data_IF_919498375645
#
_entry.id   IF_919498375645
#
_cell.length_a   1.000
_cell.length_b   1.000
_cell.length_c   1.000
_cell.angle_alpha   90.00
_cell.angle_beta   90.00
_cell.angle_gamma   90.00
#
_symmetry.space_group_name_H-M   'P 1'
#
loop_
_entity.id
_entity.type
_entity.pdbx_description
1 polymer ?
#
# COMPACT_ATOMS: atom_id res chain seq x y z
N UNK A 1 20.27 -20.41 3.52
CA UNK A 1 20.75 -18.44 4.07
C UNK A 1 21.83 -18.74 5.20
N UNK A 2 22.94 -18.52 5.31
CA UNK A 2 23.73 -18.43 6.86
C UNK A 2 23.39 -16.99 7.12
N UNK A 3 22.93 -16.46 7.89
CA UNK A 3 22.80 -15.51 8.66
C UNK A 3 23.70 -14.26 8.27
N UNK A 4 24.02 -13.27 8.27
CA UNK A 4 25.01 -12.09 8.64
C UNK A 4 25.22 -11.52 9.81
N UNK A 5 25.91 -11.11 10.23
CA UNK A 5 26.19 -10.03 11.35
C UNK A 5 25.89 -8.98 10.89
N UNK A 6 24.86 -8.02 11.37
CA UNK A 6 25.05 -6.56 11.44
C UNK A 6 25.22 -6.03 12.99
N UNK A 7 25.56 -4.61 12.61
CA UNK A 7 26.26 -4.19 13.43
C UNK A 7 25.23 -2.71 13.79
N UNK A 8 24.63 -2.73 14.82
CA UNK A 8 23.10 -1.44 14.91
C UNK A 8 24.99 -0.21 15.53
N UNK A 9 24.17 1.13 14.78
CA UNK A 9 24.90 1.84 14.98
C UNK A 9 24.95 2.93 16.14
N UNK A 10 25.53 4.07 16.68
CA UNK A 10 24.94 4.59 17.90
C UNK A 10 24.11 5.22 17.48
N UNK A 11 23.48 5.80 16.11
CA UNK A 11 22.53 6.96 15.74
C UNK A 11 21.25 6.44 16.38
N UNK A 12 21.26 5.13 16.23
CA UNK A 12 20.22 4.27 16.05
C UNK A 12 19.01 4.69 17.53
N UNK A 13 20.26 4.83 18.21
CA UNK A 13 19.70 5.16 20.25
C UNK A 13 18.91 6.93 20.19
N UNK A 14 19.35 7.24 19.24
CA UNK A 14 19.35 8.83 18.95
C UNK A 14 18.27 9.40 17.70
N UNK A 15 17.63 8.35 17.27
CA UNK A 15 16.87 8.54 16.57
C UNK A 15 15.43 8.88 17.23
N UNK A 16 14.60 9.91 17.07
CA UNK A 16 13.59 10.30 17.83
C UNK A 16 12.43 9.38 17.52
N UNK A 17 12.21 8.88 15.99
CA UNK A 17 11.48 7.84 15.06
C UNK A 17 11.91 6.84 15.88
N UNK A 18 12.84 5.99 16.29
CA UNK A 18 13.25 4.90 16.54
C UNK A 18 12.53 4.82 18.06
N UNK A 19 13.18 6.05 19.25
CA UNK A 19 12.81 6.28 20.37
C UNK A 19 11.24 6.45 21.09
N UNK A 20 10.37 6.95 19.59
CA UNK A 20 8.71 6.97 19.73
C UNK A 20 8.40 5.53 19.77
N UNK A 21 9.03 4.33 19.23
CA UNK A 21 8.53 3.05 19.43
C UNK A 21 8.50 2.52 19.78
N UNK A 22 7.24 1.34 20.62
CA UNK A 22 7.21 0.55 21.96
C UNK A 22 8.33 -0.23 21.61
N UNK A 23 9.30 -0.21 23.07
CA UNK A 23 9.95 -1.65 23.32
C UNK A 23 10.11 -3.11 22.09
N UNK A 24 9.17 -3.53 22.63
CA UNK A 24 8.87 -4.84 21.38
C UNK A 24 9.23 -4.25 19.77
N UNK A 25 8.16 -2.93 19.31
CA UNK A 25 8.88 -2.93 17.99
C UNK A 25 10.14 -2.24 17.48
N UNK A 26 10.23 -1.58 18.38
CA UNK A 26 12.16 -1.27 18.24
C UNK A 26 13.18 -2.35 18.40
N UNK A 27 12.77 -3.53 19.25
CA UNK A 27 13.64 -5.21 18.91
C UNK A 27 13.12 -5.57 17.63
N UNK A 28 12.03 -5.91 17.09
CA UNK A 28 11.61 -6.15 15.99
C UNK A 28 12.47 -5.69 14.85
N UNK A 29 12.57 -4.09 15.17
CA UNK A 29 13.57 -3.51 14.10
C UNK A 29 14.68 -3.56 13.79
N UNK A 30 15.37 -3.84 14.73
CA UNK A 30 16.64 -4.60 14.91
C UNK A 30 16.77 -5.49 14.23
N UNK A 31 16.01 -6.26 14.61
CA UNK A 31 15.45 -8.16 14.30
C UNK A 31 15.39 -7.99 12.71
N UNK A 32 14.79 -7.08 12.24
CA UNK A 32 14.49 -7.03 10.88
C UNK A 32 15.90 -7.04 10.12
N UNK A 33 16.99 -6.02 10.83
CA UNK A 33 18.03 -6.13 10.33
C UNK A 33 18.81 -7.32 9.89
N UNK A 34 18.70 -8.08 10.74
CA UNK A 34 19.30 -9.65 10.41
C UNK A 34 18.63 -10.47 9.45
N UNK A 35 17.45 -10.38 9.49
CA UNK A 35 16.11 -11.04 8.67
C UNK A 35 15.98 -10.36 7.20
N UNK A 36 16.49 -9.32 6.77
CA UNK A 36 16.23 -9.18 5.37
C UNK A 36 17.79 -9.53 4.59
N UNK A 37 17.60 -9.37 3.23
CA UNK A 37 18.62 -9.38 2.59
C UNK A 37 19.34 -8.37 2.26
N UNK A 38 20.85 -8.58 1.69
CA UNK A 38 22.01 -7.55 1.50
C UNK A 38 21.04 -6.30 1.12
N UNK A 39 20.21 -6.17 0.08
CA UNK A 39 19.33 -4.79 -0.13
C UNK A 39 18.58 -4.46 0.74
N UNK A 40 18.17 -4.84 1.85
CA UNK A 40 17.18 -4.62 3.32
C UNK A 40 15.74 -5.10 2.89
N UNK A 41 15.37 -6.31 1.98
CA UNK A 41 13.99 -6.82 1.43
C UNK A 41 13.91 -8.44 2.04
N UNK A 42 12.76 -8.63 2.89
CA UNK A 42 12.10 -9.77 3.20
C UNK A 42 10.93 -9.87 3.14
N UNK A 43 10.81 -11.10 3.39
CA UNK A 43 9.21 -11.84 3.04
C UNK A 43 8.31 -10.94 4.35
N UNK A 44 7.03 -10.02 3.74
CA UNK A 44 6.39 -9.44 5.24
C UNK A 44 5.69 -10.53 6.01
N UNK A 45 5.33 -11.90 5.78
CA UNK A 45 4.59 -12.91 6.76
C UNK A 45 5.17 -12.90 8.26
N UNK A 46 4.42 -12.40 8.80
CA UNK A 46 4.69 -12.23 9.93
C UNK A 46 5.24 -13.28 10.43
N UNK A 47 4.33 -14.76 10.24
CA UNK A 47 4.42 -15.81 10.85
C UNK A 47 6.21 -15.98 10.56
N UNK A 48 6.84 -16.00 9.77
CA UNK A 48 8.15 -16.03 9.20
C UNK A 48 9.10 -14.85 10.49
N UNK A 49 8.69 -13.90 10.25
CA UNK A 49 9.38 -12.75 11.08
C UNK A 49 9.62 -13.47 12.32
N UNK A 50 7.98 -13.90 12.91
CA UNK A 50 8.27 -14.34 14.35
C UNK A 50 9.02 -14.93 14.73
N UNK A 51 9.06 -16.41 13.53
CA UNK A 51 9.56 -17.75 13.68
C UNK A 51 11.21 -17.08 13.85
N UNK A 52 11.83 -16.12 13.42
CA UNK A 52 13.23 -15.85 12.92
C UNK A 52 13.46 -14.95 13.84
N UNK A 53 12.79 -14.02 14.32
CA UNK A 53 13.21 -12.45 15.33
C UNK A 53 12.95 -12.83 16.61
N UNK A 54 11.84 -13.50 16.86
CA UNK A 54 11.48 -13.70 18.48
C UNK A 54 11.20 -15.59 18.11
N UNK A 55 12.00 -16.28 18.13
CA UNK A 55 11.85 -18.09 18.17
C UNK A 55 11.60 -18.37 19.61
N UNK A 56 10.67 -18.90 20.05
CA UNK A 56 10.24 -19.33 21.42
C UNK A 56 9.56 -18.51 22.41
N UNK A 57 9.69 -17.28 21.71
CA UNK A 57 8.53 -16.05 22.72
C UNK A 57 7.15 -16.75 22.26
N UNK A 58 6.43 -17.06 23.21
CA UNK A 58 4.79 -17.51 23.20
C UNK A 58 4.29 -16.07 23.20
N UNK A 59 4.35 -14.75 24.24
CA UNK A 59 3.85 -13.82 24.03
C UNK A 59 3.77 -12.95 23.11
N UNK A 60 4.76 -13.46 22.06
CA UNK A 60 4.74 -12.36 20.82
C UNK A 60 4.32 -12.93 19.80
N UNK A 61 2.60 -12.80 19.47
CA UNK A 61 2.23 -13.62 18.51
C UNK A 61 2.19 -13.13 16.77
N UNK A 62 2.13 -14.10 15.94
CA UNK A 62 2.54 -13.34 14.84
C UNK A 62 1.44 -11.89 14.71
N UNK A 63 0.35 -11.63 15.11
CA UNK A 63 -0.93 -10.58 15.02
C UNK A 63 0.44 -9.48 16.24
N UNK A 64 0.60 -9.79 16.94
CA UNK A 64 2.06 -8.89 17.30
C UNK A 64 2.87 -8.35 16.73
N UNK A 65 3.60 -9.22 15.98
CA UNK A 65 4.77 -8.89 14.60
C UNK A 65 3.99 -7.95 13.50
N UNK A 66 2.58 -8.22 13.18
CA UNK A 66 1.92 -7.26 12.34
C UNK A 66 2.26 -6.06 13.04
N UNK A 67 1.20 -5.83 14.04
CA UNK A 67 1.01 -4.58 14.62
C UNK A 67 2.57 -3.88 15.06
N UNK A 68 3.46 -4.40 14.71
CA UNK A 68 5.15 -3.78 15.15
C UNK A 68 5.47 -3.42 13.66
N UNK A 69 5.11 -4.34 12.57
CA UNK A 69 5.26 -3.71 11.25
C UNK A 69 4.69 -2.63 10.80
N UNK A 70 3.57 -2.87 11.50
CA UNK A 70 2.03 -1.77 11.03
C UNK A 70 3.25 -0.07 11.84
N UNK A 71 3.31 -0.46 12.89
CA UNK A 71 3.91 1.16 13.16
C UNK A 71 5.23 1.38 13.09
N UNK A 72 5.94 0.63 12.32
CA UNK A 72 7.56 0.99 11.81
C UNK A 72 6.88 1.27 10.41
N UNK A 73 5.98 0.90 9.59
CA UNK A 73 5.68 1.54 8.44
C UNK A 73 5.08 2.70 8.91
N UNK A 74 4.23 3.55 9.61
CA UNK A 74 4.01 3.95 10.11
C UNK A 74 4.96 5.22 10.13
N UNK A 75 5.65 4.90 11.09
CA UNK A 75 6.68 5.94 11.00
C UNK A 75 7.91 6.10 10.05
N UNK A 76 7.42 5.45 9.03
CA UNK A 76 8.90 5.63 7.91
C UNK A 76 10.04 5.05 7.83
N UNK A 77 9.99 3.83 8.59
CA UNK A 77 11.34 2.76 8.86
C UNK A 77 11.27 1.49 7.93
N UNK A 78 10.30 1.21 7.52
CA UNK A 78 9.70 -0.32 6.91
C UNK A 78 8.80 0.36 5.24
N UNK A 79 8.95 -0.13 4.57
CA UNK A 79 7.73 -0.19 3.24
C UNK A 79 7.48 -1.16 2.83
N UNK A 80 6.09 -1.55 2.79
CA UNK A 80 5.23 -2.80 2.13
C UNK A 80 5.16 -2.80 1.09
N UNK A 81 5.31 -3.62 0.04
CA UNK A 81 5.45 -4.03 -1.15
C UNK A 81 4.56 -5.40 -1.82
N UNK A 82 3.98 -4.95 -2.50
CA UNK A 82 3.82 -6.99 -3.39
C UNK A 82 4.43 -7.46 -4.71
N UNK A 83 4.73 -8.45 -4.49
CA UNK A 83 5.59 -8.73 -5.88
C UNK A 83 5.34 -10.44 -6.17
N UNK A 84 4.62 -10.37 -7.09
CA UNK A 84 4.17 -11.87 -8.12
C UNK A 84 2.99 -12.70 -6.96
N UNK A 85 2.00 -11.74 -6.15
CA UNK A 85 1.44 -12.57 -5.42
C UNK A 85 1.44 -12.26 -3.80
N UNK A 86 2.81 -12.09 -3.64
CA UNK A 86 3.92 -11.98 -2.58
C UNK A 86 3.94 -10.33 -1.70
N UNK A 87 3.28 -10.76 -0.31
CA UNK A 87 3.80 -9.55 -0.26
C UNK A 87 5.38 -9.68 1.26
N UNK A 88 6.10 -8.26 0.68
CA UNK A 88 7.46 -8.03 0.93
C UNK A 88 7.62 -6.74 1.85
N UNK A 89 8.54 -6.53 2.49
CA UNK A 89 8.66 -5.45 3.41
C UNK A 89 10.39 -4.96 2.91
N UNK A 90 10.52 -3.69 3.17
CA UNK A 90 11.48 -3.37 2.82
C UNK A 90 12.70 -1.88 3.76
N UNK A 91 13.40 -2.23 4.30
CA UNK A 91 14.34 -0.97 4.91
C UNK A 91 14.12 -0.10 4.62
N UNK A 92 13.65 0.81 4.90
CA UNK A 92 13.66 2.42 4.55
C UNK A 92 15.10 2.89 4.87
N UNK A 93 16.04 3.68 3.57
CA UNK A 93 17.06 4.08 3.73
C UNK A 93 18.42 3.26 4.01
N UNK A 94 17.91 1.74 3.86
CA UNK A 94 19.15 0.54 4.47
C UNK A 94 20.32 0.94 4.07
N UNK A 95 21.13 1.49 2.89
CA UNK A 95 22.54 2.30 3.19
C UNK A 95 22.99 2.73 4.29
N UNK A 96 21.69 3.69 4.62
CA UNK A 96 22.12 4.24 5.96
C UNK A 96 22.28 3.58 7.04
N UNK A 97 21.56 2.63 7.10
CA UNK A 97 21.44 1.66 8.85
C UNK A 97 22.91 0.55 8.37
N UNK A 98 22.86 -0.41 7.08
CA UNK A 98 24.09 -0.92 6.87
C UNK A 98 24.98 -1.21 5.43
N UNK A 99 26.11 -0.69 5.82
CA UNK A 99 27.16 -1.04 4.66
C UNK A 99 27.18 -1.97 4.60
N UNK A 100 26.99 -2.68 2.90
CA UNK A 100 27.06 -4.00 3.19
C UNK A 100 28.16 -4.11 2.10
N UNK A 101 29.40 -4.91 2.01
CA UNK A 101 29.79 -4.99 1.26
C UNK A 101 29.96 -6.39 0.88
N UNK A 102 30.56 -6.52 -0.50
CA UNK A 102 30.04 -7.84 -1.75
C UNK A 102 28.74 -8.78 -1.03
N UNK A 103 28.08 -7.84 -1.64
CA UNK A 103 26.21 -8.29 -1.42
C UNK A 103 26.15 -9.29 -2.44
N UNK A 104 25.20 -10.22 -1.67
CA UNK A 104 25.04 -11.58 -1.98
C UNK A 104 23.99 -11.47 -3.72
N UNK A 105 23.34 -12.30 -4.46
CA UNK A 105 22.66 -11.99 -5.09
C UNK A 105 21.04 -12.17 -4.60
N UNK A 106 20.38 -10.93 -4.54
CA UNK A 106 18.91 -10.98 -4.22
C UNK A 106 17.49 -12.32 -4.86
N UNK A 107 17.31 -13.00 -4.27
CA UNK A 107 16.01 -13.70 -4.88
C UNK A 107 14.50 -12.92 -4.71
N UNK A 108 14.50 -11.66 -3.90
CA UNK A 108 13.57 -10.89 -3.81
C UNK A 108 13.20 -9.84 -4.64
N UNK A 109 12.44 -9.76 -5.18
CA UNK A 109 11.99 -8.53 -6.17
C UNK A 109 12.26 -7.55 -5.56
N UNK A 110 12.74 -5.94 -6.27
CA UNK A 110 12.92 -4.65 -5.20
C UNK A 110 11.90 -4.18 -5.68
N UNK A 111 11.84 -3.48 -4.78
CA UNK A 111 10.52 -2.28 -4.97
C UNK A 111 10.25 -1.34 -6.14
N UNK A 112 11.67 -1.10 -6.38
CA UNK A 112 11.87 -0.78 -7.81
C UNK A 112 10.90 -1.12 -9.06
N UNK A 113 11.35 -2.43 -9.21
CA UNK A 113 10.66 -3.36 -10.64
C UNK A 113 9.19 -3.88 -10.39
N UNK A 114 8.77 -3.49 -9.46
CA UNK A 114 7.36 -3.54 -9.22
C UNK A 114 6.58 -2.60 -9.45
N UNK A 115 7.19 -0.92 -9.57
CA UNK A 115 6.55 0.32 -9.90
C UNK A 115 6.81 0.57 -11.39
N UNK A 116 7.64 -0.37 -11.92
CA UNK A 116 7.99 -0.01 -13.54
C UNK A 116 7.02 -1.15 -13.75
N UNK A 117 6.64 -2.16 -13.25
CA UNK A 117 5.42 -3.52 -13.95
C UNK A 117 4.44 -2.69 -13.87
N UNK A 118 3.74 -1.74 -13.12
CA UNK A 118 2.46 -0.79 -13.16
C UNK A 118 2.40 0.18 -13.67
N UNK A 119 3.50 0.73 -14.24
CA UNK A 119 3.67 1.76 -15.09
C UNK A 119 3.76 1.14 -16.92
N UNK A 120 4.30 -0.16 -17.16
CA UNK A 120 4.36 -1.02 -17.88
C UNK A 120 3.22 -1.75 -18.59
N UNK A 121 2.25 -2.09 -17.62
CA UNK A 121 1.03 -2.45 -17.72
C UNK A 121 0.26 -1.64 -18.21
N UNK A 122 0.38 -0.26 -17.85
CA UNK A 122 -0.79 0.80 -17.76
C UNK A 122 -1.08 1.18 -19.42
N UNK A 123 -0.18 0.50 -20.12
CA UNK A 123 -0.32 0.78 -21.37
C UNK A 123 -1.56 -0.01 -22.33
N UNK A 124 -1.62 -1.24 -21.84
CA UNK A 124 -2.37 -2.26 -22.31
C UNK A 124 -3.62 -2.25 -21.60
N UNK A 125 -4.65 -1.77 -20.67
CA UNK A 125 -5.50 -1.47 -19.82
C UNK A 125 -6.34 -0.60 -20.44
N UNK A 126 -5.42 0.80 -21.35
CA UNK A 126 -6.45 1.60 -21.67
C UNK A 126 -7.24 1.53 -23.05
N UNK A 127 -6.76 0.42 -23.64
CA UNK A 127 -7.16 0.14 -25.29
C UNK A 127 -8.96 -0.69 -24.64
N UNK A 128 -8.94 -1.27 -23.84
CA UNK A 128 -9.58 -2.17 -22.88
C UNK A 128 -11.02 -1.30 -22.10
N UNK A 129 -10.82 -0.19 -21.59
CA UNK A 129 -11.83 0.53 -21.34
C UNK A 129 -12.56 1.48 -22.33
N UNK A 130 -11.95 1.75 -23.34
CA UNK A 130 -12.29 2.36 -24.49
C UNK A 130 -13.64 1.51 -25.34
N UNK A 131 -13.78 0.59 -25.16
CA UNK A 131 -14.59 -0.07 -26.17
C UNK A 131 -16.14 -0.70 -25.22
N UNK A 132 -15.77 -1.08 -24.04
CA UNK A 132 -16.80 -0.72 -22.62
C UNK A 132 -17.93 0.13 -22.45
N UNK A 133 -17.44 1.07 -22.33
CA UNK A 133 -17.74 2.27 -22.07
C UNK A 133 -19.14 2.76 -23.04
N UNK A 134 -18.80 2.30 -24.26
CA UNK A 134 -19.80 3.03 -25.65
C UNK A 134 -20.70 2.22 -25.50
N UNK A 135 -20.89 1.32 -24.60
CA UNK A 135 -22.26 0.16 -24.48
C UNK A 135 -23.05 0.40 -23.33
N UNK A 136 -22.73 0.93 -22.49
CA UNK A 136 -23.48 1.77 -21.16
C UNK A 136 -24.60 2.75 -21.38
N UNK A 137 -24.22 3.61 -22.23
CA UNK A 137 -24.69 5.38 -22.18
C UNK A 137 -25.07 5.91 -23.72
N UNK A 138 -26.29 5.02 -23.64
CA UNK A 138 -26.98 4.81 -24.84
C UNK A 138 -28.04 5.89 -24.31
N UNK A 139 -28.26 6.95 -24.58
CA UNK A 139 -29.52 8.25 -23.86
C UNK A 139 -30.77 7.88 -24.26
N UNK A 140 -31.22 7.60 -22.93
CA UNK A 140 -32.60 6.92 -23.22
C UNK A 140 -33.99 8.60 -23.55
N UNK A 141 -33.82 8.30 -24.92
CA UNK A 141 -35.05 9.44 -25.25
C UNK A 141 -36.37 8.71 -24.60
N UNK A 142 -37.39 9.44 -24.03
CA UNK A 142 -38.54 9.81 -23.90
C UNK A 142 -38.98 10.86 -22.68
N UNK A 143 -39.54 11.76 -23.33
CA UNK A 143 -39.83 13.00 -21.97
C UNK A 143 -41.35 12.78 -22.66
N UNK A 144 -41.99 12.26 -21.60
CA UNK A 144 -43.71 12.69 -21.66
C UNK A 144 -44.47 13.82 -22.01
N UNK A 145 -44.97 13.72 -23.61
CA UNK A 145 -45.51 15.12 -23.82
C UNK A 145 -46.84 15.30 -22.41
N UNK A 146 -46.90 16.63 -22.68
CA UNK A 146 -47.57 17.25 -21.48
C UNK A 146 -48.58 18.03 -22.71
N UNK A 147 -50.20 17.14 -22.12
CA UNK A 147 -51.53 18.03 -23.34
C UNK A 147 -51.93 19.46 -22.96
N UNK A 148 -51.84 19.48 -24.30
CA UNK A 148 -52.04 21.55 -23.95
C UNK A 148 -53.92 22.00 -23.33
N UNK A 149 -53.60 22.57 -22.19
CA UNK A 149 -54.26 24.07 -21.65
C UNK A 149 -55.50 24.18 -22.41
N UNK A 150 -56.34 23.84 -22.21
CA UNK A 150 -58.06 24.65 -22.70
C UNK A 150 -57.83 26.06 -22.58
N UNK A 151 -58.24 26.40 -23.44
CA UNK A 151 -58.89 28.40 -23.75
C UNK A 151 -59.74 28.76 -22.99
N UNK A 152 -59.63 29.24 -21.71
CA UNK A 152 -60.60 30.20 -21.13
C UNK A 152 -60.72 31.49 -21.94
N UNK A 153 -61.99 31.23 -22.37
CA UNK A 153 -62.58 32.46 -23.50
C UNK A 153 -63.07 33.87 -22.61
N UNK A 154 -62.45 34.63 -22.81
CA UNK A 154 -62.90 36.27 -22.16
C UNK A 154 -64.17 36.35 -22.77
N UNK A 155 -64.91 36.74 -21.55
CA UNK A 155 -66.19 37.14 -21.41
C UNK A 155 -65.92 38.89 -20.83
N UNK A 156 -66.16 39.27 -21.84
CA UNK A 156 -66.35 40.67 -22.30
C UNK A 156 -68.06 41.06 -22.04
N UNK A 157 -68.91 41.41 -20.64
CA UNK A 157 -69.94 41.69 -20.80
C UNK A 157 -70.32 42.99 -20.58
N UNK A 158 -70.61 43.97 -21.20
CA UNK A 158 -71.03 45.52 -20.94
C UNK A 158 -72.50 45.38 -21.80
N UNK A 159 -72.96 46.61 -21.35
CA UNK A 159 -74.33 46.70 -21.28
C UNK A 159 -75.72 46.85 -20.79
N UNK A 160 -76.16 47.30 -19.90
CA UNK A 160 -76.87 48.52 -19.59
C UNK A 160 -77.93 48.27 -19.67
N UNK A 161 -78.90 48.91 -18.03
CA UNK A 161 -80.13 49.63 -18.35
C UNK A 161 -80.56 49.42 -16.37
#
# INVERSE_FOLDING_TARGET
MAGRIRSIKPEFWRSEDVVALPVPARLTFIGLWTYVDDFGNGNANPKVVKATVWPLDDDVTPEAIRGHIDLLVAGGQVDIYEANGRQYLSISNWEKHQKVDRPSRSNIPAPEEVLDVIATGSRTVREGFATTSRRMFAPKAQNPEIPPREAFASGTGAHSR
#
